data_IF_630453770661
#
_entry.id   IF_630453770661
#
_cell.length_a   1.000
_cell.length_b   1.000
_cell.length_c   1.000
_cell.angle_alpha   90.00
_cell.angle_beta   90.00
_cell.angle_gamma   90.00
#
_symmetry.space_group_name_H-M   'P 1'
#
loop_
_entity.id
_entity.type
_entity.pdbx_description
1 polymer ?
#
# COMPACT_ATOMS: atom_id res chain seq x y z
N UNK A 1 -8.20 6.50 -10.86
CA UNK A 1 -6.69 6.60 -10.63
C UNK A 1 -6.26 7.70 -9.86
N UNK A 2 -5.37 7.49 -9.34
CA UNK A 2 -4.92 8.70 -7.89
C UNK A 2 -3.65 9.57 -9.33
N UNK A 3 -3.74 10.93 -8.47
CA UNK A 3 -3.00 12.09 -9.19
C UNK A 3 -1.75 11.63 -8.39
N UNK A 4 -1.72 11.45 -7.34
CA UNK A 4 -0.04 11.15 -6.69
C UNK A 4 -0.15 10.13 -5.47
N UNK A 5 1.05 9.88 -5.27
CA UNK A 5 0.65 8.75 -3.91
C UNK A 5 0.14 9.37 -2.99
N UNK A 6 0.37 10.58 -2.20
CA UNK A 6 -0.35 11.07 -1.28
C UNK A 6 -2.02 11.18 -1.43
N UNK A 7 -2.52 11.65 -2.22
CA UNK A 7 -3.91 11.07 -2.98
C UNK A 7 -4.57 9.16 -2.65
N UNK A 8 -3.47 8.60 -3.10
CA UNK A 8 -3.80 7.50 -2.59
C UNK A 8 -3.63 6.73 -1.28
N UNK A 9 -2.72 7.51 -0.80
CA UNK A 9 -2.31 6.88 0.57
C UNK A 9 -3.90 7.29 1.54
N UNK A 10 -4.28 8.59 1.19
CA UNK A 10 -5.59 9.58 1.67
C UNK A 10 -6.83 8.25 1.32
N UNK A 11 -6.72 7.52 0.13
CA UNK A 11 -7.56 6.92 -0.49
C UNK A 11 -8.21 5.64 0.90
N UNK A 12 -6.42 4.74 0.69
CA UNK A 12 -6.18 3.85 1.59
C UNK A 12 -7.23 3.85 2.63
N UNK A 13 -6.44 5.22 3.36
CA UNK A 13 -7.00 5.47 4.51
C UNK A 13 -8.58 5.72 4.70
N UNK A 14 -9.26 6.43 3.94
CA UNK A 14 -10.61 6.47 4.03
C UNK A 14 -11.96 5.44 4.12
N UNK A 15 -10.58 3.98 3.28
CA UNK A 15 -11.36 2.76 3.44
C UNK A 15 -10.91 1.92 4.52
N UNK A 16 -9.87 2.41 5.17
CA UNK A 16 -9.33 1.69 6.60
C UNK A 16 -8.11 0.75 6.11
N UNK A 17 -7.87 0.78 4.79
CA UNK A 17 -6.34 0.34 4.30
C UNK A 17 -5.13 0.94 4.41
N UNK A 18 -5.55 1.39 5.11
CA UNK A 18 -3.82 2.32 5.57
C UNK A 18 -4.07 2.70 7.35
N UNK A 19 -2.90 1.81 7.64
CA UNK A 19 -2.48 2.38 9.08
C UNK A 19 -1.14 2.90 9.41
N UNK A 20 -1.81 3.70 10.27
CA UNK A 20 -0.66 4.97 10.64
C UNK A 20 0.35 4.78 11.62
N UNK A 21 1.61 4.44 12.01
CA UNK A 21 2.09 3.98 13.16
C UNK A 21 3.47 5.29 13.78
N UNK A 22 2.96 5.51 14.83
CA UNK A 22 3.66 6.97 15.50
C UNK A 22 4.06 6.17 16.16
N UNK A 23 4.66 4.94 16.77
CA UNK A 23 5.57 4.78 17.25
C UNK A 23 6.84 5.12 16.73
N UNK A 24 8.20 5.54 17.55
CA UNK A 24 9.56 5.05 16.79
C UNK A 24 9.42 3.55 16.29
N UNK A 25 10.10 3.20 15.27
CA UNK A 25 10.61 2.11 14.50
C UNK A 25 11.52 2.12 13.80
N UNK A 26 12.44 1.42 13.88
CA UNK A 26 13.73 1.24 13.66
C UNK A 26 13.74 0.58 11.82
N UNK A 27 14.84 0.91 11.07
CA UNK A 27 14.52 1.19 9.79
C UNK A 27 15.24 -0.64 9.16
N UNK A 28 15.90 -0.92 10.06
CA UNK A 28 16.71 -2.00 10.30
C UNK A 28 16.00 -2.76 10.86
N UNK A 29 15.00 -4.29 9.96
CA UNK A 29 14.64 -5.03 9.84
C UNK A 29 13.11 -4.83 10.88
N UNK A 30 12.85 -4.01 11.78
CA UNK A 30 11.42 -4.09 12.47
C UNK A 30 10.85 -3.97 11.38
N UNK A 31 10.98 -2.11 10.93
CA UNK A 31 9.59 -2.21 9.49
C UNK A 31 9.26 -3.40 8.79
N UNK A 32 10.06 -4.34 8.26
CA UNK A 32 10.14 -5.53 7.60
C UNK A 32 9.37 -6.49 8.61
N UNK A 33 9.87 -6.75 9.74
CA UNK A 33 9.41 -7.94 10.25
C UNK A 33 7.94 -7.60 10.90
N UNK A 34 7.53 -6.33 11.24
CA UNK A 34 6.33 -5.81 10.91
C UNK A 34 5.42 -6.11 10.02
N UNK A 35 6.08 -5.50 8.96
CA UNK A 35 4.98 -5.66 7.50
C UNK A 35 4.66 -6.98 7.34
N UNK A 36 5.65 -7.91 7.37
CA UNK A 36 5.33 -9.08 6.69
C UNK A 36 4.28 -9.87 7.46
N UNK A 37 3.97 -9.57 9.05
CA UNK A 37 3.38 -9.94 9.49
C UNK A 37 2.00 -9.69 8.99
N UNK A 38 1.34 -7.70 9.12
CA UNK A 38 0.24 -7.56 8.49
C UNK A 38 0.40 -8.29 7.44
N UNK A 39 1.28 -7.99 5.92
CA UNK A 39 0.94 -8.36 4.80
C UNK A 39 0.47 -9.89 4.80
N UNK A 40 1.24 -11.12 5.64
CA UNK A 40 0.77 -12.34 5.51
C UNK A 40 -0.44 -12.41 6.37
N UNK A 41 -1.13 -11.21 7.31
CA UNK A 41 -2.62 -11.51 7.56
C UNK A 41 -3.57 -10.68 6.65
N UNK A 42 -2.95 -10.34 5.14
CA UNK A 42 -3.86 -9.94 4.05
C UNK A 42 -4.85 -8.30 5.22
N UNK A 43 -3.71 -7.64 5.94
CA UNK A 43 -3.79 -6.52 6.86
C UNK A 43 -3.99 -5.37 5.70
N UNK A 44 -3.82 -3.80 6.44
CA UNK A 44 -3.88 -3.10 5.91
C UNK A 44 -2.14 -2.65 5.11
N UNK A 45 -2.13 -1.26 4.75
CA UNK A 45 -0.58 -0.33 4.02
C UNK A 45 -0.48 0.11 5.48
N UNK A 46 0.86 0.23 5.65
CA UNK A 46 1.53 0.69 6.84
C UNK A 46 2.44 1.88 6.59
N UNK A 47 1.62 3.12 7.07
CA UNK A 47 2.76 4.27 7.10
C UNK A 47 3.29 4.64 8.78
N UNK A 48 4.68 4.25 8.65
CA UNK A 48 5.39 4.47 9.76
C UNK A 48 5.53 6.02 9.53
N UNK A 49 5.44 7.09 10.75
CA UNK A 49 5.45 8.67 10.59
C UNK A 49 6.52 8.81 11.29
N UNK A 50 7.43 7.77 12.35
CA UNK A 50 9.25 8.41 12.81
C UNK A 50 9.79 6.71 12.76
N UNK A 51 10.75 6.99 11.43
CA UNK A 51 11.81 6.25 11.62
C UNK A 51 12.72 6.52 11.74
N UNK A 52 13.40 5.52 13.04
CA UNK A 52 14.42 5.88 13.55
C UNK A 52 15.99 6.23 12.60
N UNK A 53 16.82 7.69 12.96
CA UNK A 53 17.74 8.12 12.29
C UNK A 53 17.00 8.86 11.15
N UNK A 54 16.19 8.92 10.73
CA UNK A 54 15.41 8.93 8.96
C UNK A 54 14.40 10.23 9.45
N UNK A 55 14.58 11.43 8.47
CA UNK A 55 13.83 12.49 8.53
C UNK A 55 12.62 12.46 7.38
N UNK A 56 12.54 11.26 7.15
CA UNK A 56 11.20 10.96 6.31
C UNK A 56 10.50 9.84 6.05
N UNK A 57 9.29 9.45 5.99
CA UNK A 57 8.29 8.39 6.79
C UNK A 57 8.34 7.34 5.56
N UNK A 58 8.06 5.57 6.09
CA UNK A 58 8.42 5.02 5.43
C UNK A 58 6.55 5.09 5.23
N UNK A 59 6.43 4.30 3.91
CA UNK A 59 4.95 3.24 3.81
C UNK A 59 5.56 2.14 2.59
N UNK A 60 4.53 1.15 3.38
CA UNK A 60 5.09 -0.33 3.19
C UNK A 60 3.43 -1.08 2.89
N UNK A 61 3.66 -2.15 2.30
CA UNK A 61 2.27 -3.10 1.84
C UNK A 61 1.24 -1.77 0.97
N UNK A 62 1.90 -1.18 0.45
CA UNK A 62 0.47 -0.66 -0.37
C UNK A 62 -0.04 -1.35 -1.77
N UNK A 63 0.25 -2.92 -2.25
CA UNK A 63 0.21 -3.36 -3.18
C UNK A 63 0.19 -4.38 -2.31
N UNK A 64 -0.04 -5.27 -0.77
CA UNK A 64 0.41 -6.00 -0.31
C UNK A 64 -1.10 -7.19 -0.60
N UNK A 65 -2.17 -6.95 -1.28
CA UNK A 65 -3.61 -7.69 -1.27
C UNK A 65 -3.57 -7.64 -2.94
N UNK A 66 -4.49 -8.24 -3.36
CA UNK A 66 -4.95 -8.35 -4.88
C UNK A 66 -6.28 -7.42 -5.08
N UNK A 67 -7.07 -6.87 -3.94
CA UNK A 67 -7.64 -5.91 -3.59
C UNK A 67 -7.50 -4.18 -4.09
N UNK A 68 -6.16 -4.38 -3.28
CA UNK A 68 -5.77 -3.02 -2.76
C UNK A 68 -4.76 -2.64 -4.02
N UNK A 69 -4.52 -3.77 -4.84
CA UNK A 69 -3.77 -3.97 -6.30
C UNK A 69 -4.22 -3.52 -7.55
N UNK A 70 -5.35 -4.31 -7.18
CA UNK A 70 -6.75 -3.74 -8.33
C UNK A 70 -7.32 -1.83 -8.03
N UNK A 71 -7.37 -1.59 -6.70
CA UNK A 71 -8.15 -0.31 -6.34
C UNK A 71 -7.01 1.03 -6.72
N UNK A 72 -5.57 0.48 -6.50
CA UNK A 72 -4.58 1.11 -7.06
C UNK A 72 -4.35 1.36 -8.55
N UNK A 73 -4.70 0.50 -9.47
CA UNK A 73 -4.90 0.62 -10.38
C UNK A 73 -6.11 1.16 -11.54
N UNK A 74 -6.99 1.51 -10.45
CA UNK A 74 -8.68 1.78 -10.76
C UNK A 74 -9.60 0.47 -11.34
N UNK A 75 -9.01 -0.30 -11.51
CA UNK A 75 -10.01 -1.77 -12.05
C UNK A 75 -10.76 -2.35 -10.42
N UNK A 76 -11.85 -3.11 -11.51
CA UNK A 76 -12.36 -3.68 -10.30
C UNK A 76 -12.10 -4.75 -9.51
N UNK A 77 -11.25 -5.78 -10.71
CA UNK A 77 -10.47 -6.65 -10.08
C UNK A 77 -8.89 -6.59 -11.30
N UNK A 78 -8.28 -7.38 -11.11
CA UNK A 78 -6.74 -7.41 -11.94
C UNK A 78 -6.94 -8.33 -13.40
N UNK A 79 -8.08 -9.17 -13.55
CA UNK A 79 -8.14 -9.81 -14.68
C UNK A 79 -8.93 -8.72 -15.78
N UNK A 80 -10.04 -7.61 -15.30
CA UNK A 80 -10.08 -6.57 -16.03
C UNK A 80 -9.05 -5.80 -16.29
N UNK A 81 -7.98 -5.57 -15.93
CA UNK A 81 -6.71 -5.34 -16.46
C UNK A 81 -6.33 -5.98 -17.81
N UNK A 82 -6.31 -7.24 -17.67
CA UNK A 82 -5.50 -8.12 -18.66
C UNK A 82 -6.65 -7.84 -19.90
N UNK A 83 -7.77 -7.98 -19.54
CA UNK A 83 -9.05 -8.08 -20.66
C UNK A 83 -8.55 -6.96 -21.19
N UNK A 84 -8.57 -5.60 -20.60
CA UNK A 84 -8.54 -3.58 -21.20
C UNK A 84 -7.01 -3.75 -22.22
N UNK A 85 -5.75 -4.63 -21.68
CA UNK A 85 -4.60 -4.81 -22.57
C UNK A 85 -4.61 -5.65 -23.62
N UNK A 86 -5.36 -6.62 -23.67
CA UNK A 86 -5.78 -7.35 -24.28
C UNK A 86 -6.73 -6.75 -25.96
N UNK A 87 -7.35 -5.97 -25.59
CA UNK A 87 -8.09 -4.83 -26.26
C UNK A 87 -7.66 -3.99 -27.08
N UNK A 88 -6.52 -3.65 -26.30
CA UNK A 88 -5.46 -2.60 -26.77
C UNK A 88 -4.79 -3.17 -28.17
N UNK A 89 -4.44 -4.46 -28.31
CA UNK A 89 -3.27 -5.09 -28.98
C UNK A 89 -4.36 -5.35 -30.44
N UNK A 90 -5.25 -5.66 -30.26
CA UNK A 90 -6.18 -6.16 -30.99
C UNK A 90 -6.55 -5.08 -32.15
#
# INVERSE_FOLDING_TARGET
MFRNLRAYLEALERRGELRRVRVPVSAELEIAEIADRVVKGEGPALLFERVVGKDFPVAIGLFGTRARTAFALGVEDLDALARKVEALLA
#
